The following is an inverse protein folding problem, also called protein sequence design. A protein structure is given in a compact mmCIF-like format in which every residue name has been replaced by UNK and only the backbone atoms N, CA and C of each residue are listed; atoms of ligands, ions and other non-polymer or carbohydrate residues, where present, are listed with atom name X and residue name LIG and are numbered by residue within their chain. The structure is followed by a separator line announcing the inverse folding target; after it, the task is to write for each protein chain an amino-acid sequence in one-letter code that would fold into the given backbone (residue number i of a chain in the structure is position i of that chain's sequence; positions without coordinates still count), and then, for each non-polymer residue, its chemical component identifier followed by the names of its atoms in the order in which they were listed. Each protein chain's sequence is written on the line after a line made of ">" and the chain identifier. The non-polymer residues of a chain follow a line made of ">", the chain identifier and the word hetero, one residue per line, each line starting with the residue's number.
data_IF_720898287940
#
_entry.id   IF_720898287940
#
_cell.length_a   1.000
_cell.length_b   1.000
_cell.length_c   1.000
_cell.angle_alpha   90.00
_cell.angle_beta   90.00
_cell.angle_gamma   90.00
#
_symmetry.space_group_name_H-M   'P 1'
#
loop_
_entity.id
_entity.type
_entity.pdbx_description
1 polymer ?
#
# COMPACT_ATOMS: atom_id res chain seq x y z
N UNK A 1 -31.38 20.09 -11.45
CA UNK A 1 -30.59 19.04 -10.59
C UNK A 1 -30.51 17.76 -11.60
N UNK A 2 -29.69 17.63 -12.14
CA UNK A 2 -29.48 15.86 -12.84
C UNK A 2 -29.05 14.97 -11.28
N UNK A 3 -29.61 14.21 -10.98
CA UNK A 3 -29.34 13.11 -10.14
C UNK A 3 -28.18 12.78 -11.01
N UNK A 4 -26.56 12.63 -10.32
CA UNK A 4 -25.63 12.53 -10.31
C UNK A 4 -26.01 10.54 -10.35
N UNK A 5 -25.57 9.32 -10.89
CA UNK A 5 -25.75 8.20 -11.08
C UNK A 5 -24.72 7.97 -9.66
N UNK A 6 -25.20 7.00 -8.90
CA UNK A 6 -24.11 6.70 -7.69
C UNK A 6 -23.55 5.67 -8.19
N UNK A 7 -22.15 5.75 -8.90
CA UNK A 7 -21.23 5.06 -8.54
C UNK A 7 -20.78 3.98 -7.63
N UNK A 8 -20.49 2.78 -7.49
CA UNK A 8 -20.01 2.21 -6.72
C UNK A 8 -18.55 1.70 -6.89
N UNK A 9 -17.84 2.54 -5.82
CA UNK A 9 -16.53 2.99 -6.10
C UNK A 9 -16.05 1.90 -4.96
N UNK A 10 -16.06 1.07 -4.42
CA UNK A 10 -16.08 -0.13 -4.07
C UNK A 10 -15.79 -1.19 -5.45
N UNK A 11 -16.38 -1.28 -5.89
CA UNK A 11 -16.75 -2.40 -6.95
C UNK A 11 -15.78 -1.72 -8.17
N UNK A 12 -15.82 -0.44 -8.02
CA UNK A 12 -14.67 -0.01 -9.28
C UNK A 12 -12.98 0.00 -8.86
N UNK A 13 -12.98 -0.27 -7.62
CA UNK A 13 -11.78 -0.12 -6.69
C UNK A 13 -11.16 -1.60 -6.89
N UNK A 14 -12.22 -2.44 -6.60
CA UNK A 14 -12.13 -4.09 -6.88
C UNK A 14 -11.81 -4.27 -8.41
N UNK A 15 -12.20 -4.04 -9.09
CA UNK A 15 -11.62 -4.10 -10.26
C UNK A 15 -10.94 -3.60 -10.88
N UNK A 16 -9.70 -2.20 -10.40
CA UNK A 16 -8.66 -1.70 -10.28
C UNK A 16 -7.67 -2.49 -9.35
N UNK A 17 -7.82 -3.12 -8.36
CA UNK A 17 -7.05 -3.85 -7.98
C UNK A 17 -6.84 -5.15 -8.65
N UNK A 18 -8.00 -5.73 -9.11
CA UNK A 18 -8.07 -7.42 -9.83
C UNK A 18 -6.98 -6.59 -10.91
N UNK A 19 -6.85 -5.97 -11.80
CA UNK A 19 -5.97 -5.48 -13.10
C UNK A 19 -4.58 -5.47 -12.92
N UNK A 20 -4.17 -4.64 -11.33
CA UNK A 20 -2.98 -4.54 -10.96
C UNK A 20 -2.71 -5.85 -10.67
N UNK A 21 -3.57 -6.68 -9.58
CA UNK A 21 -1.92 -7.52 -8.86
C UNK A 21 -2.72 -9.02 -9.46
N UNK A 22 -4.25 -9.65 -9.98
CA UNK A 22 -4.25 -10.48 -10.26
C UNK A 22 -4.11 -11.07 -11.58
N UNK A 23 -4.83 -10.15 -12.59
CA UNK A 23 -4.75 -10.30 -14.21
C UNK A 23 -3.06 -9.61 -14.43
N UNK A 24 -2.63 -8.78 -14.20
CA UNK A 24 -1.36 -7.95 -13.86
C UNK A 24 -1.89 -7.34 -15.59
N UNK A 25 -3.02 -6.82 -15.51
CA UNK A 25 -2.51 -6.24 -17.13
C UNK A 25 -3.04 -4.63 -17.15
N UNK A 26 -1.48 -4.29 -17.41
CA UNK A 26 -1.36 -2.68 -17.11
C UNK A 26 -2.59 -1.79 -18.01
N UNK A 27 -2.97 -2.71 -19.77
CA UNK A 27 -4.08 -1.46 -20.10
C UNK A 27 -4.93 -1.48 -20.03
N UNK A 28 -5.02 -2.25 -19.27
CA UNK A 28 -6.74 -2.74 -18.28
C UNK A 28 -6.46 -1.81 -17.11
N UNK A 29 -5.89 -2.21 -16.23
CA UNK A 29 -5.43 -0.74 -15.02
C UNK A 29 -5.69 0.60 -15.58
N UNK A 30 -4.98 1.46 -16.68
CA UNK A 30 -5.03 2.12 -17.11
C UNK A 30 -6.22 2.17 -17.78
N UNK A 31 -7.10 1.73 -18.64
CA UNK A 31 -8.50 2.30 -19.17
C UNK A 31 -9.64 2.77 -17.27
N UNK A 32 -9.51 2.31 -16.11
CA UNK A 32 -10.43 2.76 -15.24
C UNK A 32 -9.51 3.82 -14.10
N UNK A 33 -8.65 4.38 -14.98
CA UNK A 33 -8.31 5.74 -15.02
C UNK A 33 -8.50 6.74 -15.15
N UNK A 34 -8.77 8.91 -15.06
CA UNK A 34 -8.84 9.28 -15.78
C UNK A 34 -7.98 9.53 -17.15
N UNK A 35 -8.29 10.88 -17.83
CA UNK A 35 -6.86 10.43 -18.49
C UNK A 35 -5.28 11.41 -18.01
N UNK A 36 -5.70 12.27 -17.21
CA UNK A 36 -4.36 12.57 -16.21
C UNK A 36 -4.28 12.36 -14.51
N UNK A 37 -4.19 10.94 -14.45
CA UNK A 37 -4.20 10.64 -13.36
C UNK A 37 -2.72 10.36 -12.61
N UNK A 38 -2.24 10.83 -10.95
CA UNK A 38 -1.51 10.01 -10.59
C UNK A 38 -1.58 9.07 -9.52
N UNK A 39 -0.58 8.22 -9.19
CA UNK A 39 -0.14 7.37 -8.19
C UNK A 39 1.27 8.08 -7.41
N UNK A 40 0.81 7.74 -6.15
CA UNK A 40 2.16 7.78 -5.48
C UNK A 40 2.07 6.79 -4.13
N UNK A 41 3.61 6.33 -3.94
CA UNK A 41 3.61 5.71 -2.72
C UNK A 41 4.37 6.72 -2.00
N UNK A 42 3.59 7.32 -0.85
CA UNK A 42 3.92 8.19 -0.26
C UNK A 42 5.47 8.23 0.76
N UNK A 43 5.54 7.11 0.78
CA UNK A 43 7.43 6.36 1.72
C UNK A 43 8.74 6.49 0.78
N UNK A 44 8.16 6.31 -0.27
CA UNK A 44 9.90 6.28 -1.49
C UNK A 44 9.54 7.46 -2.37
N UNK A 45 7.97 8.25 -2.26
CA UNK A 45 7.69 8.98 -3.09
C UNK A 45 7.88 8.35 -4.72
N UNK A 46 7.63 7.40 -4.52
CA UNK A 46 7.73 6.33 -6.17
C UNK A 46 6.07 6.67 -6.65
N UNK A 47 6.05 6.76 -8.10
CA UNK A 47 4.98 6.77 -8.97
C UNK A 47 4.90 7.36 -10.02
N UNK A 48 3.80 7.83 -10.99
CA UNK A 48 3.82 8.21 -12.14
C UNK A 48 2.76 9.48 -11.97
N UNK A 49 2.33 10.47 -12.88
CA UNK A 49 2.04 11.25 -13.04
C UNK A 49 1.73 11.61 -15.11
N UNK A 50 0.51 11.17 -15.12
CA UNK A 50 -0.33 11.52 -16.63
C UNK A 50 0.20 10.12 -17.13
N UNK A 51 -0.78 9.75 -17.86
CA UNK A 51 -1.18 8.72 -18.57
C UNK A 51 0.22 7.97 -18.89
N UNK A 52 0.99 8.71 -19.50
CA UNK A 52 2.09 7.91 -20.49
C UNK A 52 3.35 7.47 -19.22
N UNK A 53 3.37 8.02 -18.33
CA UNK A 53 4.39 8.14 -17.12
C UNK A 53 3.89 7.34 -16.16
N UNK A 54 2.91 7.14 -15.90
CA UNK A 54 2.16 6.03 -14.72
C UNK A 54 1.72 4.60 -15.51
N UNK A 55 1.65 4.43 -17.32
CA UNK A 55 1.75 3.47 -17.37
C UNK A 55 2.87 2.30 -17.33
N UNK A 56 4.05 3.61 -17.61
CA UNK A 56 5.53 3.31 -17.32
C UNK A 56 5.90 2.71 -16.42
N UNK A 57 5.31 3.45 -15.17
CA UNK A 57 5.61 3.05 -13.80
C UNK A 57 4.71 2.02 -13.64
N UNK A 58 3.59 1.41 -13.76
CA UNK A 58 2.90 0.04 -13.70
C UNK A 58 3.80 -0.55 -14.37
N UNK A 59 4.17 -0.76 -15.44
CA UNK A 59 4.87 -1.82 -16.25
C UNK A 59 6.04 -2.58 -15.96
N UNK A 60 7.26 -1.04 -15.45
CA UNK A 60 8.03 -1.51 -15.04
C UNK A 60 8.78 -1.19 -13.48
N UNK A 61 7.66 -0.90 -12.51
CA UNK A 61 8.32 -0.44 -11.52
C UNK A 61 7.20 -0.92 -10.62
N UNK A 62 6.18 -1.34 -10.85
CA UNK A 62 4.72 -1.78 -9.77
C UNK A 62 4.19 -3.33 -10.53
N UNK A 63 3.17 -3.25 -11.23
CA UNK A 63 2.51 -4.38 -11.58
C UNK A 63 2.97 -5.42 -12.24
N UNK A 64 4.00 -5.22 -12.95
CA UNK A 64 5.44 -6.07 -13.47
C UNK A 64 6.57 -6.75 -12.84
N UNK A 65 6.49 -6.06 -11.90
CA UNK A 65 7.77 -6.30 -10.99
C UNK A 65 7.11 -6.87 -9.65
N UNK A 66 6.01 -7.03 -9.04
CA UNK A 66 5.81 -7.67 -7.73
C UNK A 66 5.81 -8.94 -7.61
N UNK A 67 6.41 -9.57 -7.09
CA UNK A 67 6.70 -11.34 -6.61
C UNK A 67 5.08 -12.31 -7.17
N UNK A 68 5.12 -13.33 -7.55
CA UNK A 68 3.71 -14.28 -8.34
C UNK A 68 3.19 -14.52 -6.97
N UNK A 69 3.47 -14.33 -6.03
CA UNK A 69 2.23 -14.90 -4.67
C UNK A 69 1.43 -13.54 -3.81
N UNK A 70 2.01 -12.18 -4.85
CA UNK A 70 1.85 -11.33 -4.00
C UNK A 70 -0.05 -10.98 -4.45
N UNK A 71 -0.52 -10.97 -2.81
CA UNK A 71 -1.90 -10.82 -2.58
C UNK A 71 -2.01 -9.27 -1.67
N UNK A 72 -2.92 -8.95 -2.01
CA UNK A 72 -3.54 -7.73 -1.05
C UNK A 72 -5.02 -8.39 0.32
N UNK A 73 -4.83 -8.40 1.04
CA UNK A 73 -5.56 -8.68 2.21
C UNK A 73 -6.66 -7.55 2.93
N UNK A 74 -7.09 -7.28 2.46
CA UNK A 74 -8.48 -5.99 2.80
C UNK A 74 -8.88 -6.61 4.76
N UNK A 75 -8.55 -5.43 5.31
CA UNK A 75 -8.47 -5.32 7.20
C UNK A 75 -9.62 -4.61 7.37
N UNK A 76 -9.76 -3.48 6.85
CA UNK A 76 -10.93 -2.33 6.70
C UNK A 76 -11.42 -1.88 5.34
N UNK A 77 -12.30 -0.47 4.64
CA UNK A 77 -12.92 -0.33 3.78
C UNK A 77 -13.81 1.09 4.27
N UNK A 78 -13.55 1.90 4.16
CA UNK A 78 -14.25 2.79 4.29
C UNK A 78 -14.57 3.99 2.77
N UNK A 79 -16.10 3.93 2.89
CA UNK A 79 -16.41 4.26 1.03
C UNK A 79 -17.13 6.16 1.38
N UNK A 80 -16.22 6.73 1.19
CA UNK A 80 -17.10 8.26 1.19
C UNK A 80 -17.75 8.66 -0.59
N UNK A 81 -18.27 9.65 -0.60
CA UNK A 81 -19.02 10.28 -1.43
C UNK A 81 -18.25 9.95 -3.09
N UNK A 82 -16.26 10.07 -3.25
CA UNK A 82 -16.17 10.47 -4.29
C UNK A 82 -14.37 9.88 -3.64
N UNK A 83 -14.19 8.35 -3.11
CA UNK A 83 -13.27 8.38 -2.58
C UNK A 83 -13.14 7.14 -1.99
N UNK A 84 -12.49 6.41 -1.71
CA UNK A 84 -12.37 5.07 -1.43
C UNK A 84 -10.92 5.05 -0.19
N UNK A 85 -10.78 5.05 1.31
CA UNK A 85 -10.04 4.84 2.22
C UNK A 85 -9.90 2.77 2.29
N UNK A 86 -8.87 1.99 1.87
CA UNK A 86 -9.05 0.80 1.85
C UNK A 86 -7.11 0.56 3.12
N UNK A 87 -7.56 0.01 4.30
CA UNK A 87 -6.62 -0.95 5.19
C UNK A 87 -6.57 -2.06 4.55
N UNK A 88 -5.33 -2.69 4.14
CA UNK A 88 -4.89 -3.98 3.21
C UNK A 88 -3.31 -4.30 4.10
N UNK A 89 -3.81 -5.34 4.01
CA UNK A 89 -1.84 -6.14 4.52
C UNK A 89 -1.53 -6.91 2.76
N UNK A 90 -0.32 -6.22 2.54
CA UNK A 90 0.29 -7.12 1.87
C UNK A 90 1.36 -7.93 2.21
N UNK A 91 1.03 -9.46 1.22
CA UNK A 91 1.24 -10.32 1.86
C UNK A 91 1.93 -11.11 0.67
N UNK A 92 3.11 -11.66 0.78
CA UNK A 92 3.86 -11.80 -0.73
C UNK A 92 5.44 -12.67 -0.13
N UNK A 93 5.77 -13.45 -0.98
CA UNK A 93 6.99 -14.15 -0.82
C UNK A 93 8.50 -12.70 -1.70
N UNK A 94 9.45 -12.46 -0.99
CA UNK A 94 10.12 -11.40 -1.25
C UNK A 94 11.20 -12.26 -2.64
N UNK A 95 10.73 -12.92 -3.54
CA UNK A 95 11.72 -12.91 -4.79
C UNK A 95 12.02 -12.50 -5.89
N UNK A 96 11.66 -11.03 -5.97
CA UNK A 96 11.87 -10.35 -6.97
C UNK A 96 12.41 -9.09 -6.41
N UNK A 97 13.03 -7.88 -7.35
CA UNK A 97 13.21 -6.86 -6.40
C UNK A 97 12.26 -5.75 -6.31
N UNK A 98 11.80 -5.15 -5.79
CA UNK A 98 10.78 -4.38 -5.75
C UNK A 98 11.10 -2.42 -5.45
N UNK A 99 10.82 -1.82 -6.43
CA UNK A 99 11.52 -0.53 -6.46
C UNK A 99 10.71 0.35 -5.57
N UNK A 100 9.36 0.06 -5.55
CA UNK A 100 8.41 0.81 -5.41
C UNK A 100 7.66 0.94 -3.50
N UNK A 101 8.59 -0.56 -3.15
CA UNK A 101 8.55 -0.64 -1.50
C UNK A 101 10.34 -0.13 -1.37
N UNK A 102 10.83 -0.30 -0.27
CA UNK A 102 11.91 0.20 0.27
C UNK A 102 13.07 -0.02 -0.53
N UNK A 103 13.59 0.92 -1.59
CA UNK A 103 14.53 0.47 -2.80
C UNK A 103 16.24 -0.23 -2.01
N UNK A 104 16.83 -0.67 -2.88
CA UNK A 104 18.16 -1.85 -2.80
C UNK A 104 18.50 -2.51 -1.58
N UNK A 105 16.96 -3.42 -1.41
CA UNK A 105 17.20 -4.76 -1.53
C UNK A 105 16.71 -5.72 -1.89
N UNK A 106 18.07 -6.97 -1.82
CA UNK A 106 17.92 -7.86 -2.70
C UNK A 106 16.56 -8.93 -2.32
N UNK A 107 16.19 -9.79 -3.62
CA UNK A 107 15.06 -11.09 -3.08
C UNK A 107 15.80 -11.93 -2.25
N UNK A 108 15.15 -11.41 -0.93
CA UNK A 108 15.65 -12.55 0.72
C UNK A 108 15.12 -13.59 0.70
N UNK A 109 14.08 -14.15 -0.12
CA UNK A 109 13.13 -15.29 -0.44
C UNK A 109 12.25 -15.38 0.86
N UNK A 110 11.93 -14.41 1.92
CA UNK A 110 11.04 -14.43 2.87
C UNK A 110 10.04 -14.21 2.67
N UNK A 111 9.48 -14.79 3.44
CA UNK A 111 7.75 -14.24 3.36
C UNK A 111 7.57 -12.78 4.01
N UNK A 112 6.78 -12.30 3.72
CA UNK A 112 6.65 -10.41 4.01
C UNK A 112 5.05 -10.24 4.21
N UNK A 113 4.75 -9.59 5.02
CA UNK A 113 3.39 -8.94 5.57
C UNK A 113 3.88 -7.42 5.87
N UNK A 114 3.41 -6.83 5.24
CA UNK A 114 2.97 -4.97 5.27
C UNK A 114 1.85 -4.61 5.27
N UNK A 115 1.56 -3.78 6.39
CA UNK A 115 0.28 -2.95 6.44
C UNK A 115 0.23 -1.80 5.64
N UNK A 116 -0.95 -1.73 4.87
CA UNK A 116 -0.77 -0.40 3.92
C UNK A 116 -2.09 0.26 4.35
N UNK A 117 -2.29 1.48 3.66
CA UNK A 117 -3.35 2.28 2.90
C UNK A 117 -3.54 3.02 2.35
N UNK A 118 -4.36 2.62 0.87
CA UNK A 118 -4.95 3.32 -0.07
C UNK A 118 -5.71 3.89 -0.16
N UNK A 119 -5.62 5.15 -0.17
CA UNK A 119 -6.69 6.42 -0.21
C UNK A 119 -6.63 6.85 -1.92
N UNK A 120 -7.72 6.47 -2.66
CA UNK A 120 -8.46 6.29 -3.28
C UNK A 120 -8.80 7.96 -3.71
N UNK A 121 -9.14 8.75 -5.05
CA UNK A 121 -10.00 9.31 -5.36
C UNK A 121 -10.38 9.44 -6.52
N UNK A 122 -12.15 9.16 -6.74
CA UNK A 122 -12.64 9.20 -7.97
C UNK A 122 -13.32 10.31 -8.16
N UNK A 123 -13.41 10.37 -9.70
CA UNK A 123 -14.54 11.38 -10.85
C UNK A 123 -15.50 10.47 -11.80
N UNK A 124 -16.69 10.49 -11.01
CA UNK A 124 -17.67 9.44 -11.79
C UNK A 124 -17.02 8.20 -11.68
N UNK A 125 -17.12 7.36 -12.47
CA UNK A 125 -16.47 5.75 -12.85
C UNK A 125 -15.14 5.58 -12.78
N UNK A 126 -14.28 6.82 -12.93
CA UNK A 126 -12.72 7.18 -13.04
C UNK A 126 -11.83 7.17 -11.87
N UNK A 127 -10.93 6.39 -11.51
CA UNK A 127 -9.89 7.02 -10.73
C UNK A 127 -9.10 8.06 -11.29
N UNK A 128 -9.05 9.33 -10.00
CA UNK A 128 -7.92 10.73 -10.10
C UNK A 128 -6.68 10.10 -9.64
N UNK A 129 -6.53 9.60 -8.77
CA UNK A 129 -5.12 9.33 -7.67
C UNK A 129 -5.52 8.22 -6.67
N UNK A 130 -3.66 7.91 -6.37
CA UNK A 130 -3.82 6.79 -5.28
C UNK A 130 -2.71 7.36 -4.13
N UNK A 131 -2.91 7.60 -3.34
CA UNK A 131 -1.78 7.86 -2.20
C UNK A 131 -1.90 6.51 -1.38
N UNK A 132 -1.07 5.75 -1.61
CA UNK A 132 -0.67 4.56 -0.95
C UNK A 132 0.60 4.57 0.41
N UNK A 133 0.21 4.23 1.19
CA UNK A 133 0.74 4.58 2.96
C UNK A 133 1.10 3.09 2.68
N UNK A 134 2.55 2.96 2.97
CA UNK A 134 2.97 1.72 3.72
C UNK A 134 4.14 2.01 5.09
N UNK A 135 4.23 1.02 5.68
CA UNK A 135 5.07 1.04 6.92
C UNK A 135 6.55 0.12 6.63
N UNK A 136 7.80 0.40 6.74
CA UNK A 136 8.72 -0.59 7.25
C UNK A 136 8.23 -1.45 8.13
N UNK A 137 8.33 -2.79 8.69
CA UNK A 137 7.77 -3.54 9.51
C UNK A 137 8.98 -3.24 10.71
N UNK A 138 8.52 -2.93 11.47
CA UNK A 138 9.56 -2.71 12.74
C UNK A 138 10.64 -3.68 13.32
N UNK A 139 9.92 -4.81 12.75
CA UNK A 139 11.27 -5.83 12.98
C UNK A 139 11.98 -5.95 11.76
N UNK A 140 13.09 -5.75 12.08
CA UNK A 140 14.34 -5.59 10.72
C UNK A 140 14.08 -7.39 10.53
N UNK A 141 13.64 -8.56 11.20
CA UNK A 141 13.90 -10.04 10.82
C UNK A 141 13.27 -10.10 9.50
N UNK A 142 12.01 -9.74 9.04
CA UNK A 142 11.21 -10.14 7.80
C UNK A 142 12.03 -9.27 6.54
N UNK A 143 12.08 -7.97 6.68
CA UNK A 143 12.09 -7.57 5.01
C UNK A 143 13.80 -7.16 5.15
N UNK A 144 14.46 -6.75 5.88
CA UNK A 144 15.94 -6.20 5.86
C UNK A 144 17.48 -7.26 5.95
N UNK A 145 16.95 -7.80 6.81
CA UNK A 145 18.29 -8.95 7.14
C UNK A 145 18.50 -9.96 6.01
N UNK A 146 19.52 -9.22 5.23
CA UNK A 146 20.24 -10.04 4.43
C UNK A 146 21.22 -11.30 4.58
N UNK A 147 21.39 -11.45 6.02
CA UNK A 147 22.09 -12.57 6.72
C UNK A 147 21.21 -13.65 6.97
N UNK A 148 21.39 -14.95 6.39
CA UNK A 148 20.37 -15.99 7.36
C UNK A 148 20.16 -15.14 9.04
N UNK A 149 19.47 -15.40 9.32
CA UNK A 149 18.33 -15.05 10.90
C UNK A 149 18.62 -16.63 11.71
N UNK A 150 19.84 -17.01 11.99
CA UNK A 150 20.10 -18.18 13.33
C UNK A 150 18.52 -18.08 13.85
N UNK A 151 18.50 -19.31 14.68
CA UNK A 151 17.87 -19.24 15.95
C UNK A 151 18.48 -18.31 16.92
N UNK A 152 17.86 -16.87 17.32
CA UNK A 152 18.36 -16.43 18.30
C UNK A 152 19.17 -14.97 17.97
N UNK A 153 18.65 -14.74 16.19
CA UNK A 153 18.72 -13.65 15.60
C UNK A 153 17.69 -13.00 15.81
N UNK A 154 16.51 -12.88 16.51
CA UNK A 154 15.04 -12.17 16.68
C UNK A 154 15.58 -11.39 17.59
N UNK A 155 15.41 -10.28 18.27
CA UNK A 155 15.85 -9.50 18.61
C UNK A 155 14.08 -9.75 19.35
N UNK A 156 14.13 -10.42 20.90
CA UNK A 156 13.30 -10.22 21.61
C UNK A 156 12.53 -9.28 21.95
N UNK A 157 11.15 -8.48 21.80
CA UNK A 157 10.78 -7.93 22.12
C UNK A 157 10.82 -7.04 23.42
N UNK A 158 11.78 -5.87 23.81
CA UNK A 158 12.39 -4.88 24.37
C UNK A 158 11.45 -4.94 25.92
N UNK A 159 11.44 -5.32 26.69
CA UNK A 159 10.46 -5.24 28.05
C UNK A 159 9.95 -4.03 27.92
N UNK A 160 9.16 -3.49 28.14
CA UNK A 160 7.99 -2.38 28.06
C UNK A 160 8.57 -2.12 29.46
N UNK A 161 9.02 -0.69 29.46
CA UNK A 161 9.74 0.18 30.65
C UNK A 161 7.99 0.36 31.03
N UNK A 162 7.84 -0.37 32.49
CA UNK A 162 7.09 -0.08 33.55
C UNK A 162 7.07 1.19 34.16
N UNK A 163 7.37 2.33 32.95
CA UNK A 163 6.69 3.53 33.67
C UNK A 163 5.59 3.97 33.56
N UNK A 164 4.55 3.68 34.37
CA UNK A 164 4.14 4.49 35.32
C UNK A 164 3.91 5.58 34.67
N UNK A 165 3.08 6.32 33.52
CA UNK A 165 2.55 7.06 33.45
C UNK A 165 2.35 8.05 34.40
N UNK A 166 3.26 8.66 35.62
CA UNK A 166 3.20 9.58 36.46
C UNK A 166 2.40 11.17 35.78
N UNK A 167 1.12 11.57 35.19
CA UNK A 167 0.60 12.52 35.11
C UNK A 167 0.40 13.08 36.33
N UNK A 168 1.03 14.42 36.88
CA UNK A 168 -0.04 14.53 38.24
C UNK A 168 -1.57 15.27 37.90
N UNK A 169 -2.21 15.22 38.90
CA UNK A 169 -3.61 15.64 38.82
C UNK A 169 -3.47 17.09 38.39
N UNK A 170 -4.19 17.47 37.24
CA UNK A 170 -4.23 19.18 36.77
C UNK A 170 -5.12 19.65 38.43
N UNK A 171 -4.65 20.40 38.66
CA UNK A 171 -5.52 21.28 40.35
C UNK A 171 -6.96 22.32 39.79
N UNK A 172 -7.58 21.73 40.04
CA UNK A 172 -8.92 22.65 39.28
C UNK A 172 -9.26 24.04 40.53
N UNK A 173 -7.98 24.99 39.67
CA UNK A 173 -8.48 26.13 40.96
C UNK A 173 -10.04 27.10 41.18
N UNK A 174 -10.62 26.85 41.85
CA UNK A 174 -11.84 27.30 42.03
C UNK A 174 -11.94 29.35 42.62
#
# INVERSE_FOLDING_TARGET
>A
MQATATHDLAALWDAHCRYEFETRDVDATMVTMVAEPYVNHIPTMTGGVGFDKLRDFYANHFVGVNPPDFELVPVSRTVGESSVVDELVARFTHTTYIDWMPPGIEPTGRTVEIPLVAIVKFEGDKLVHEHIYWTKPACSCSWACSKPVLPGDCPSPAPKPRTRCSIPPCQATH
#
